data_IF_886204670300
#
_entry.id   IF_886204670300
#
_cell.length_a   1.000
_cell.length_b   1.000
_cell.length_c   1.000
_cell.angle_alpha   90.00
_cell.angle_beta   90.00
_cell.angle_gamma   90.00
#
_symmetry.space_group_name_H-M   'P 1'
#
loop_
_entity.id
_entity.type
_entity.pdbx_description
1 polymer ?
#
# COMPACT_ATOMS: atom_id res chain seq x y z
N UNK A 1 -6.00 -16.39 -11.52
CA UNK A 1 -5.06 -15.14 -11.03
C UNK A 1 -4.40 -14.25 -12.16
N UNK A 2 -5.26 -12.76 -11.61
CA UNK A 2 -4.21 -11.80 -12.23
C UNK A 2 -2.96 -11.79 -11.36
N UNK A 3 -2.20 -11.97 -12.68
CA UNK A 3 -0.56 -11.85 -12.28
C UNK A 3 -0.29 -10.63 -12.65
N UNK A 4 -0.97 -9.33 -11.61
CA UNK A 4 -0.50 -7.90 -11.30
C UNK A 4 0.88 -8.11 -11.55
N UNK A 5 1.51 -7.81 -12.68
CA UNK A 5 3.02 -7.83 -13.09
C UNK A 5 3.82 -6.61 -12.01
N UNK A 6 3.63 -6.36 -10.62
CA UNK A 6 4.35 -5.47 -10.29
C UNK A 6 5.74 -5.75 -10.51
N UNK A 7 6.50 -4.47 -11.04
CA UNK A 7 7.99 -4.40 -11.21
C UNK A 7 8.44 -4.16 -9.81
N UNK A 8 9.41 -5.28 -9.59
CA UNK A 8 10.38 -5.12 -8.89
C UNK A 8 11.29 -4.52 -8.93
N UNK A 9 11.98 -4.49 -9.89
CA UNK A 9 13.14 -3.32 -10.23
C UNK A 9 13.34 -1.83 -10.52
N UNK A 10 13.82 -1.05 -10.54
CA UNK A 10 13.30 0.07 -11.41
C UNK A 10 13.99 -0.22 -12.94
N UNK A 11 13.59 0.78 -13.66
CA UNK A 11 13.52 0.27 -15.39
C UNK A 11 14.53 0.73 -15.93
N UNK A 12 15.16 1.94 -14.88
CA UNK A 12 16.59 2.82 -15.27
C UNK A 12 17.07 2.86 -13.50
N UNK A 13 18.53 2.79 -13.90
CA UNK A 13 19.32 3.04 -12.60
C UNK A 13 19.25 4.37 -12.02
N UNK A 14 18.63 5.48 -13.21
CA UNK A 14 19.31 6.55 -13.12
C UNK A 14 18.09 7.51 -12.44
N UNK A 15 16.70 6.73 -12.66
CA UNK A 15 15.71 7.39 -12.61
C UNK A 15 15.46 7.63 -11.00
N UNK A 16 15.11 8.63 -10.55
CA UNK A 16 15.03 9.07 -9.00
C UNK A 16 13.31 8.08 -8.51
N UNK A 17 14.11 7.22 -7.63
CA UNK A 17 13.37 6.53 -6.44
C UNK A 17 13.05 7.26 -5.19
N UNK A 18 11.26 7.22 -5.12
CA UNK A 18 10.86 8.35 -3.63
C UNK A 18 10.07 7.48 -2.78
N UNK A 19 9.66 7.91 -1.90
CA UNK A 19 9.23 6.77 -1.05
C UNK A 19 7.71 7.70 -0.32
N UNK A 20 6.81 7.02 -0.09
CA UNK A 20 5.33 7.94 0.61
C UNK A 20 5.34 6.77 1.82
N UNK A 21 5.57 7.36 3.00
CA UNK A 21 5.12 6.78 4.46
C UNK A 21 3.25 7.20 4.36
N UNK A 22 2.77 5.92 4.91
CA UNK A 22 1.01 6.11 4.63
C UNK A 22 0.15 5.65 5.90
N UNK A 23 -0.08 6.27 6.88
CA UNK A 23 -0.87 6.00 7.99
C UNK A 23 -2.73 6.16 7.28
N UNK A 24 -3.17 4.95 8.21
CA UNK A 24 -4.83 4.87 7.97
C UNK A 24 -5.67 5.22 9.46
N UNK A 25 -5.91 6.24 9.97
CA UNK A 25 -6.09 6.54 11.24
C UNK A 25 -5.13 6.39 11.95
N UNK A 26 -5.08 6.35 12.97
CA UNK A 26 -4.33 5.57 13.78
C UNK A 26 -2.92 4.49 13.33
N UNK A 27 -3.07 4.29 12.51
CA UNK A 27 -2.25 2.71 12.51
C UNK A 27 -1.55 3.21 10.97
N UNK A 28 0.22 3.23 11.05
CA UNK A 28 1.00 3.23 10.27
C UNK A 28 0.81 2.33 9.32
N UNK A 29 0.35 2.25 8.08
CA UNK A 29 0.15 0.67 7.32
C UNK A 29 1.69 0.73 6.10
N UNK A 30 2.70 1.22 6.35
CA UNK A 30 4.06 1.02 5.34
C UNK A 30 4.45 2.24 4.17
N UNK A 31 5.48 1.76 3.63
CA UNK A 31 6.09 2.77 3.20
C UNK A 31 5.54 2.30 1.45
N UNK A 32 4.94 3.20 0.59
CA UNK A 32 5.19 2.47 -1.06
C UNK A 32 6.47 3.40 -1.59
N UNK A 33 6.89 2.74 -2.44
CA UNK A 33 8.31 2.95 -2.95
C UNK A 33 8.20 3.33 -4.61
N UNK A 34 8.38 4.23 -4.93
CA UNK A 34 8.08 4.61 -6.53
C UNK A 34 8.87 4.84 -6.96
N UNK A 35 9.37 4.15 -8.16
CA UNK A 35 10.37 4.88 -9.24
C UNK A 35 9.57 5.94 -10.28
N UNK A 36 10.11 7.39 -10.38
CA UNK A 36 10.02 8.10 -11.24
C UNK A 36 10.66 7.92 -12.67
N UNK A 37 9.74 8.17 -13.49
CA UNK A 37 10.20 8.10 -14.47
C UNK A 37 10.78 9.21 -15.42
N UNK A 38 12.25 9.78 -15.04
CA UNK A 38 12.15 10.87 -15.34
C UNK A 38 13.34 10.69 -16.82
N UNK A 39 13.70 9.46 -17.28
CA UNK A 39 13.85 9.32 -18.77
C UNK A 39 12.73 9.64 -19.71
N UNK A 40 11.69 9.61 -19.20
CA UNK A 40 10.29 9.36 -20.21
C UNK A 40 9.72 11.11 -20.24
N UNK A 41 9.94 11.47 -18.96
CA UNK A 41 9.14 12.51 -18.40
C UNK A 41 9.32 13.30 -17.19
N UNK A 42 11.27 13.87 -17.95
CA UNK A 42 12.06 14.47 -16.64
C UNK A 42 10.90 15.82 -15.54
N UNK A 43 10.17 16.72 -16.55
CA UNK A 43 9.44 17.79 -16.02
C UNK A 43 8.53 17.27 -14.58
N UNK A 44 7.65 16.29 -15.03
CA UNK A 44 6.66 15.89 -14.04
C UNK A 44 7.28 14.95 -12.90
N UNK A 45 8.46 14.05 -13.51
CA UNK A 45 9.11 13.30 -12.58
C UNK A 45 10.31 14.08 -11.60
N UNK A 46 10.64 15.55 -11.60
CA UNK A 46 11.38 16.86 -11.24
C UNK A 46 10.01 17.01 -10.30
N UNK A 47 9.39 17.43 -10.45
CA UNK A 47 8.07 18.14 -9.91
C UNK A 47 7.60 17.03 -8.25
N UNK A 48 7.22 15.62 -8.83
CA UNK A 48 6.69 14.97 -7.47
C UNK A 48 8.23 14.72 -7.03
N UNK A 49 9.04 14.57 -7.73
CA UNK A 49 10.35 14.28 -6.29
C UNK A 49 10.66 15.48 -5.56
N UNK A 50 10.70 16.75 -6.03
CA UNK A 50 10.69 17.78 -5.28
C UNK A 50 9.55 18.01 -4.43
N UNK A 51 8.43 17.68 -4.32
CA UNK A 51 7.16 17.60 -3.59
C UNK A 51 7.02 16.27 -2.62
N UNK A 52 8.03 15.04 -2.60
CA UNK A 52 8.25 14.30 -1.73
C UNK A 52 9.29 15.09 -0.88
N UNK A 53 10.68 15.37 -1.64
CA UNK A 53 11.35 15.98 -0.54
C UNK A 53 11.10 17.17 0.02
N UNK A 54 10.00 18.47 -0.09
CA UNK A 54 9.46 19.64 -0.17
C UNK A 54 10.69 20.77 -0.04
N UNK A 55 12.02 20.19 -0.79
CA UNK A 55 12.99 20.98 -1.12
C UNK A 55 12.78 22.82 -1.83
N UNK A 56 11.78 23.00 -2.08
CA UNK A 56 11.46 23.95 -3.15
C UNK A 56 10.54 24.83 -1.97
N UNK A 57 10.51 24.89 -0.97
CA UNK A 57 9.83 25.58 0.47
C UNK A 57 8.03 26.17 0.47
N UNK A 58 8.36 27.11 0.17
CA UNK A 58 6.85 27.34 0.44
C UNK A 58 5.86 27.95 -0.96
N UNK A 59 4.89 27.57 -1.41
CA UNK A 59 4.38 28.20 -2.89
C UNK A 59 3.67 29.39 -2.66
N UNK A 60 3.28 29.49 -3.74
CA UNK A 60 2.05 30.69 -4.04
C UNK A 60 0.98 31.05 -3.04
N UNK A 61 0.14 29.54 -2.82
CA UNK A 61 -0.72 29.32 -1.79
C UNK A 61 -0.45 29.87 -0.51
N UNK A 62 0.85 29.78 -0.03
CA UNK A 62 1.64 30.21 1.23
C UNK A 62 1.37 28.74 1.75
N UNK A 63 1.19 27.50 1.26
CA UNK A 63 1.77 26.12 1.91
C UNK A 63 2.90 25.89 1.41
N UNK A 64 3.26 24.74 2.26
CA UNK A 64 4.80 23.82 1.65
C UNK A 64 4.60 23.24 0.54
N UNK A 65 5.52 23.38 -0.60
CA UNK A 65 5.50 22.75 -1.51
C UNK A 65 5.99 20.78 -0.98
N UNK A 66 5.38 20.09 -0.74
CA UNK A 66 5.62 19.10 0.47
C UNK A 66 4.49 18.11 0.29
N UNK A 67 4.66 16.70 -0.13
CA UNK A 67 3.65 15.66 0.25
C UNK A 67 3.06 15.11 1.82
N UNK A 68 4.28 15.15 2.49
CA UNK A 68 4.13 15.22 3.88
C UNK A 68 3.02 16.24 4.30
N UNK A 69 1.76 15.33 5.39
CA UNK A 69 0.80 15.86 5.66
C UNK A 69 -0.01 15.75 4.73
N UNK A 70 0.03 15.85 3.73
CA UNK A 70 -0.97 15.57 2.76
C UNK A 70 -1.78 14.19 2.68
N UNK A 71 -3.36 14.41 2.27
CA UNK A 71 -4.37 12.91 1.96
C UNK A 71 -3.92 12.58 1.14
N UNK A 72 -4.73 11.32 1.26
CA UNK A 72 -5.24 10.67 -0.09
C UNK A 72 -7.18 11.09 0.29
N UNK A 73 -7.59 11.78 -0.48
CA UNK A 73 -8.88 12.51 0.16
C UNK A 73 -9.82 11.42 -1.37
N UNK A 74 -9.34 10.24 -1.94
CA UNK A 74 -10.74 10.20 -2.54
C UNK A 74 -9.90 8.47 -3.27
N UNK A 75 -10.39 7.64 -2.73
CA UNK A 75 -10.09 6.62 -3.27
C UNK A 75 -11.06 5.67 -3.65
N UNK A 76 -11.06 5.04 -5.00
CA UNK A 76 -12.12 4.08 -5.89
C UNK A 76 -11.67 2.98 -5.39
N UNK A 77 -11.92 1.41 -5.00
CA UNK A 77 -11.52 0.57 -5.05
C UNK A 77 -11.74 -0.06 -6.28
N UNK A 78 -10.92 -0.70 -6.99
CA UNK A 78 -10.73 -1.31 -8.20
C UNK A 78 -10.65 -0.57 -9.37
N UNK A 79 -9.84 1.02 -8.81
CA UNK A 79 -9.71 2.07 -10.04
C UNK A 79 -8.21 2.53 -9.31
N UNK A 80 -8.53 3.41 -8.36
CA UNK A 80 -7.41 4.31 -8.17
C UNK A 80 -7.59 4.85 -6.33
N UNK A 81 -6.34 5.04 -6.00
CA UNK A 81 -6.35 6.09 -4.73
C UNK A 81 -5.63 7.24 -5.02
N UNK A 82 -6.65 8.77 -5.07
CA UNK A 82 -5.91 9.93 -5.22
C UNK A 82 -5.55 10.79 -4.07
N UNK A 83 -4.37 11.42 -4.49
CA UNK A 83 -4.21 12.63 -3.31
C UNK A 83 -3.54 13.43 -3.67
N UNK A 84 -2.30 14.18 -2.79
CA UNK A 84 -1.46 15.54 -3.69
C UNK A 84 -2.43 16.73 -3.43
N UNK A 85 -3.53 16.97 -2.58
CA UNK A 85 -3.72 18.01 -2.73
C UNK A 85 -3.18 19.05 -1.08
N UNK A 86 -2.18 19.20 -1.75
CA UNK A 86 -1.23 20.07 -0.62
C UNK A 86 -1.86 21.40 -0.32
N UNK A 87 -2.75 22.06 -0.60
CA UNK A 87 -3.56 23.03 -0.28
C UNK A 87 -4.46 22.45 0.48
N UNK A 88 -5.33 22.53 0.69
CA UNK A 88 -6.77 22.29 1.39
C UNK A 88 -6.93 20.57 1.55
N UNK A 89 -6.43 19.50 1.20
CA UNK A 89 -6.61 18.04 1.32
C UNK A 89 -8.18 17.69 1.13
N UNK A 90 -8.94 18.30 -0.01
CA UNK A 90 -10.07 18.20 -0.60
C UNK A 90 -10.09 18.33 -2.35
N UNK A 91 -9.08 17.66 -2.43
CA UNK A 91 -9.36 17.87 -4.64
C UNK A 91 -9.05 18.54 -5.17
N UNK A 92 -9.91 20.00 -4.64
CA UNK A 92 -10.21 20.74 -5.65
C UNK A 92 -8.78 21.96 -5.67
N UNK A 93 -8.09 21.51 -5.24
CA UNK A 93 -6.56 22.67 -4.74
C UNK A 93 -5.08 21.78 -5.25
N UNK A 94 -4.26 22.44 -5.53
CA UNK A 94 -2.98 21.80 -5.73
C UNK A 94 -2.18 22.99 -6.20
N UNK A 95 -0.43 22.82 -6.30
CA UNK A 95 0.58 23.77 -6.74
C UNK A 95 1.70 22.62 -6.98
N UNK A 96 1.83 23.06 -8.19
CA UNK A 96 3.32 22.52 -8.67
C UNK A 96 4.85 23.12 -8.35
N UNK A 97 5.61 22.69 -8.64
CA UNK A 97 6.68 23.37 -7.91
C UNK A 97 7.55 24.75 -9.00
N UNK A 98 6.59 24.79 -10.07
CA UNK A 98 6.49 25.52 -11.56
C UNK A 98 5.38 26.43 -11.39
N UNK A 99 4.61 26.50 -10.36
CA UNK A 99 3.60 27.75 -10.15
C UNK A 99 2.25 26.62 -10.71
N UNK A 100 0.92 27.55 -10.21
CA UNK A 100 -0.36 26.52 -10.17
C UNK A 100 -0.68 25.68 -10.97
N UNK A 101 -0.28 25.33 -11.79
CA UNK A 101 -0.27 24.41 -12.98
C UNK A 101 0.54 24.17 -13.73
N UNK A 102 1.29 23.12 -14.98
CA UNK A 102 2.28 22.85 -15.81
C UNK A 102 1.50 21.96 -16.93
N UNK A 103 1.84 21.95 -17.97
CA UNK A 103 1.58 21.11 -19.29
C UNK A 103 1.49 19.70 -19.53
N UNK A 104 0.77 19.37 -20.16
CA UNK A 104 1.63 17.70 -19.98
C UNK A 104 2.22 17.36 -21.12
N UNK A 105 3.27 16.53 -20.25
CA UNK A 105 4.69 16.59 -20.96
C UNK A 105 4.61 15.49 -21.89
N UNK A 106 4.15 14.07 -21.81
CA UNK A 106 3.62 13.21 -23.21
C UNK A 106 2.68 12.59 -22.18
N UNK A 107 2.44 11.20 -23.49
CA UNK A 107 1.44 10.34 -23.14
C UNK A 107 1.96 8.81 -23.35
N UNK A 108 3.30 8.65 -23.34
CA UNK A 108 4.34 7.47 -23.32
C UNK A 108 3.81 6.16 -23.08
N UNK A 109 3.84 6.59 -21.93
CA UNK A 109 3.62 5.37 -20.45
C UNK A 109 1.81 5.17 -20.09
N UNK A 110 1.77 4.46 -20.10
CA UNK A 110 0.70 3.48 -19.70
C UNK A 110 0.11 3.21 -18.77
N UNK A 111 -1.56 3.51 -18.72
CA UNK A 111 -2.12 3.14 -17.20
C UNK A 111 -2.37 2.06 -16.54
N UNK A 112 -0.94 0.98 -16.79
CA UNK A 112 -0.97 -0.30 -15.85
C UNK A 112 -1.18 -0.50 -13.85
N UNK A 113 -1.45 -1.60 -13.82
CA UNK A 113 -1.43 -1.99 -12.15
C UNK A 113 -0.48 -0.89 -11.17
N UNK A 114 -0.90 -0.26 -10.48
CA UNK A 114 0.57 0.57 -10.32
C UNK A 114 1.15 1.65 -10.35
N UNK A 115 0.35 2.17 -11.84
CA UNK A 115 1.08 3.16 -12.37
C UNK A 115 0.65 4.66 -11.08
N UNK A 116 2.00 5.22 -11.46
CA UNK A 116 1.50 7.04 -10.32
C UNK A 116 1.33 8.16 -11.56
N UNK A 117 0.30 8.96 -11.81
CA UNK A 117 -0.15 9.74 -12.60
C UNK A 117 -0.82 11.02 -12.11
N UNK A 118 -0.69 11.91 -12.85
CA UNK A 118 -1.11 12.82 -12.64
C UNK A 118 -2.55 13.20 -12.63
N UNK A 119 -2.67 13.71 -11.41
CA UNK A 119 -4.45 14.66 -11.94
C UNK A 119 -4.20 15.70 -12.55
N UNK A 120 -5.32 15.68 -13.35
CA UNK A 120 -5.69 17.47 -13.44
C UNK A 120 -7.15 17.84 -13.53
N UNK A 121 -7.34 18.53 -14.00
CA UNK A 121 -8.59 19.51 -14.30
C UNK A 121 -9.43 19.03 -15.31
N UNK A 122 -9.86 17.76 -15.55
CA UNK A 122 -10.41 17.38 -16.88
C UNK A 122 -9.90 18.11 -18.57
N UNK A 123 -9.29 18.81 -18.41
CA UNK A 123 -8.52 19.67 -19.28
C UNK A 123 -7.05 19.49 -19.56
N UNK A 124 -6.04 19.56 -20.75
CA UNK A 124 -5.04 19.34 -21.08
C UNK A 124 -4.40 20.14 -20.62
N UNK A 125 -3.09 20.46 -20.22
CA UNK A 125 -2.00 21.10 -19.47
C UNK A 125 -2.51 21.78 -18.27
N UNK A 126 -3.46 20.90 -17.33
CA UNK A 126 -3.76 21.76 -15.77
C UNK A 126 -2.93 20.73 -15.01
N UNK A 127 -1.89 19.98 -14.96
CA UNK A 127 -0.96 19.28 -13.82
C UNK A 127 -0.72 19.87 -12.53
N UNK A 128 -0.58 19.49 -11.55
CA UNK A 128 -0.42 20.25 -10.63
C UNK A 128 0.36 19.51 -9.44
N UNK A 129 0.18 19.22 -7.72
CA UNK A 129 0.59 18.47 -7.03
C UNK A 129 0.04 17.17 -7.06
N UNK A 130 -1.38 17.29 -7.55
CA UNK A 130 -2.34 15.72 -7.13
C UNK A 130 -1.74 15.03 -8.49
N UNK A 131 -1.70 13.71 -7.56
CA UNK A 131 -1.87 12.44 -8.57
C UNK A 131 -2.87 11.63 -8.09
N UNK A 132 -2.41 10.25 -8.92
CA UNK A 132 -3.53 9.05 -8.13
C UNK A 132 -2.24 7.77 -8.40
N UNK A 133 -2.74 7.11 -7.65
CA UNK A 133 -2.25 5.39 -7.61
C UNK A 133 -3.07 4.73 -8.61
N UNK A 134 -3.24 4.06 -9.97
CA UNK A 134 -3.88 2.89 -10.15
C UNK A 134 -4.10 1.62 -9.49
N UNK A 135 -5.27 1.11 -8.75
CA UNK A 135 -5.05 0.03 -7.92
C UNK A 135 -5.49 -1.35 -9.38
N UNK A 136 -5.73 -0.91 -10.75
CA UNK A 136 -5.76 -2.01 -11.63
C UNK A 136 -5.35 -0.97 -12.95
N UNK A 137 -5.43 -1.90 -14.34
CA UNK A 137 -5.20 -1.50 -15.33
C UNK A 137 -6.45 -0.06 -15.62
N UNK A 138 -5.96 0.87 -16.15
CA UNK A 138 -7.26 2.04 -16.63
C UNK A 138 -6.77 2.87 -17.80
N UNK A 139 -6.76 1.93 -18.89
CA UNK A 139 -6.35 2.21 -20.29
C UNK A 139 -7.70 3.66 -20.75
N UNK A 140 -8.43 3.85 -20.00
CA UNK A 140 -9.46 4.97 -19.73
C UNK A 140 -8.83 5.95 -19.72
N UNK A 141 -7.78 6.20 -19.43
CA UNK A 141 -6.74 7.49 -18.69
C UNK A 141 -5.48 7.54 -19.77
N UNK A 142 -5.19 6.66 -20.35
CA UNK A 142 -4.10 6.62 -21.52
C UNK A 142 -4.12 7.83 -22.63
N UNK A 143 -3.66 8.97 -22.99
CA UNK A 143 -3.88 9.71 -23.81
C UNK A 143 -4.31 10.65 -23.50
N UNK A 144 -4.52 10.75 -21.92
CA UNK A 144 -5.49 12.23 -21.11
C UNK A 144 -4.66 12.73 -19.67
N UNK A 145 -4.15 11.07 -19.04
CA UNK A 145 -3.37 11.92 -17.64
C UNK A 145 -1.93 11.25 -18.38
N UNK A 146 -0.98 12.45 -17.19
CA UNK A 146 0.81 11.64 -17.58
C UNK A 146 0.99 10.90 -16.60
N UNK A 147 1.04 9.41 -16.48
CA UNK A 147 2.09 8.60 -15.72
C UNK A 147 3.38 9.36 -15.63
N UNK A 148 3.63 9.55 -14.28
CA UNK A 148 4.92 10.18 -13.32
C UNK A 148 5.62 9.06 -13.31
N UNK A 149 5.46 7.55 -12.88
CA UNK A 149 5.94 6.46 -12.32
C UNK A 149 5.58 5.30 -12.25
N UNK A 150 5.77 4.34 -11.94
CA UNK A 150 5.44 2.90 -11.53
C UNK A 150 6.05 2.55 -9.68
N UNK A 151 4.55 2.19 -8.89
CA UNK A 151 5.30 1.56 -7.75
C UNK A 151 6.41 0.24 -7.84
N UNK A 152 7.44 0.02 -7.03
CA UNK A 152 7.98 -0.61 -6.71
C UNK A 152 7.54 -1.35 -5.60
N UNK A 153 7.60 -1.08 -4.78
CA UNK A 153 6.67 -1.91 -3.12
C UNK A 153 5.63 -1.13 -2.47
N UNK A 154 5.12 -1.65 -1.56
CA UNK A 154 4.16 -1.03 -1.00
C UNK A 154 2.76 -0.94 -1.88
N UNK A 155 2.94 -2.08 -2.87
CA UNK A 155 1.61 -1.52 -3.86
C UNK A 155 0.46 -2.03 -3.05
N UNK A 156 0.31 -3.38 -2.05
CA UNK A 156 -0.96 -4.06 -1.25
C UNK A 156 -1.18 -3.10 -0.60
N UNK A 157 -0.63 -1.51 0.15
CA UNK A 157 -0.85 -0.85 0.51
C UNK A 157 -2.50 0.37 0.29
N UNK A 158 -2.34 0.18 -1.57
CA UNK A 158 -3.44 1.06 -2.04
C UNK A 158 -4.66 -0.22 -1.18
N UNK A 159 -4.42 -1.23 -2.05
CA UNK A 159 -5.54 -2.17 -1.48
C UNK A 159 -5.80 -1.96 0.02
N UNK A 160 -5.13 -1.87 0.91
CA UNK A 160 -5.38 -1.52 2.30
C UNK A 160 -6.68 -0.19 2.54
N UNK A 161 -6.08 0.99 1.87
CA UNK A 161 -6.91 2.16 1.35
C UNK A 161 -8.12 1.89 0.93
N UNK A 162 -8.01 0.63 0.04
CA UNK A 162 -9.49 0.37 -0.33
C UNK A 162 -10.43 0.07 0.07
N UNK A 163 -10.28 -0.37 1.41
CA UNK A 163 -10.84 -1.57 2.17
C UNK A 163 -12.04 -0.12 3.36
N UNK A 164 -10.95 1.14 3.48
CA UNK A 164 -11.73 2.00 4.36
C UNK A 164 -12.29 3.10 3.28
N UNK A 165 -13.06 2.72 1.80
CA UNK A 165 -13.34 3.80 1.26
C UNK A 165 -15.21 3.64 0.87
N UNK A 166 -15.37 4.16 1.14
CA UNK A 166 -16.77 4.42 0.41
C UNK A 166 -17.66 4.05 -0.88
N UNK A 167 -18.41 3.58 -1.24
CA UNK A 167 -18.99 3.79 -2.55
C UNK A 167 -19.03 4.98 -3.72
N UNK A 168 -18.52 6.12 -2.92
CA UNK A 168 -18.46 7.47 -3.44
C UNK A 168 -17.29 7.46 -3.43
N UNK A 169 -16.26 6.77 -3.35
CA UNK A 169 -14.89 6.88 -3.27
C UNK A 169 -14.30 7.85 -2.02
N UNK A 170 -15.05 7.92 -1.23
CA UNK A 170 -14.78 8.97 0.24
C UNK A 170 -14.04 8.19 1.31
N UNK A 171 -13.08 8.61 1.75
CA UNK A 171 -12.01 7.66 2.59
C UNK A 171 -12.85 7.70 4.25
N UNK A 172 -13.36 7.00 4.55
CA UNK A 172 -13.78 6.51 5.95
C UNK A 172 -13.05 7.18 7.47
N UNK A 173 -11.61 6.79 6.86
CA UNK A 173 -10.64 7.40 8.00
C UNK A 173 -9.67 8.39 7.21
N UNK A 174 -9.04 8.63 7.71
CA UNK A 174 -7.74 9.68 7.45
C UNK A 174 -7.05 8.99 7.05
N UNK A 175 -6.23 8.84 5.48
CA UNK A 175 -5.08 8.21 4.67
C UNK A 175 -4.36 8.91 4.67
N UNK A 176 -2.95 9.47 5.11
CA UNK A 176 -2.25 10.82 5.26
C UNK A 176 -0.59 10.52 5.10
N UNK A 177 0.08 10.87 4.06
CA UNK A 177 1.06 10.87 4.05
C UNK A 177 2.22 11.09 5.34
N UNK A 178 2.32 10.71 6.02
CA UNK A 178 2.87 10.90 7.13
C UNK A 178 4.25 11.05 7.21
N UNK A 179 5.13 10.84 6.12
CA UNK A 179 6.38 11.16 5.89
C UNK A 179 6.45 10.56 4.19
N UNK A 180 7.49 11.65 3.45
CA UNK A 180 7.97 11.37 2.13
C UNK A 180 9.57 11.72 1.84
N UNK A 181 10.09 11.53 0.84
CA UNK A 181 11.24 12.14 0.70
C UNK A 181 12.09 11.09 -0.90
N UNK A 182 13.08 11.64 -1.22
CA UNK A 182 13.78 10.83 -2.27
C UNK A 182 14.92 9.80 -1.16
N UNK A 183 14.81 8.54 -2.23
CA UNK A 183 15.95 7.73 -1.91
C UNK A 183 17.38 7.80 -2.24
N UNK A 184 18.43 8.13 -1.86
CA UNK A 184 19.84 7.97 -2.39
C UNK A 184 20.42 6.77 -2.87
N UNK A 185 20.66 6.86 -3.86
CA UNK A 185 21.46 5.70 -4.60
C UNK A 185 22.42 4.98 -3.71
N UNK A 186 22.32 3.43 -3.30
CA UNK A 186 23.05 2.66 -1.97
C UNK A 186 22.08 2.56 -1.42
N UNK A 187 21.08 3.89 -0.92
CA UNK A 187 20.35 3.18 0.49
C UNK A 187 19.52 2.20 0.16
N UNK A 188 19.19 1.35 1.45
CA UNK A 188 18.25 0.61 1.54
C UNK A 188 16.52 0.98 1.18
N UNK A 189 15.93 0.40 0.54
CA UNK A 189 13.97 1.04 0.74
C UNK A 189 13.42 1.16 1.62
N UNK A 190 14.08 0.30 2.96
CA UNK A 190 13.69 0.65 4.07
C UNK A 190 11.86 0.39 4.42
N UNK A 191 11.21 -1.22 3.20
CA UNK A 191 10.26 -0.98 3.01
C UNK A 191 9.46 -2.67 3.77
N UNK A 192 10.35 -3.19 4.83
CA UNK A 192 10.33 -4.12 5.59
C UNK A 192 10.20 -3.72 7.05
N UNK A 193 9.32 -4.25 8.01
CA UNK A 193 9.38 -3.91 9.38
C UNK A 193 10.33 -3.86 9.84
N UNK A 194 11.74 -2.88 10.44
CA UNK A 194 13.01 -3.09 10.91
C UNK A 194 11.97 -2.83 12.57
N UNK A 195 11.82 -4.23 13.12
CA UNK A 195 11.53 -3.90 14.66
C UNK A 195 12.50 -4.92 15.68
N UNK A 196 12.10 -4.97 16.80
CA UNK A 196 12.98 -6.12 17.47
C UNK A 196 12.95 -7.25 17.52
N UNK A 197 11.95 -7.82 16.71
CA UNK A 197 11.60 -9.26 16.25
C UNK A 197 12.27 -10.07 14.98
N UNK A 198 12.56 -11.48 15.24
CA UNK A 198 13.22 -12.03 13.88
C UNK A 198 12.39 -11.75 12.67
N UNK A 199 11.25 -11.18 12.39
CA UNK A 199 10.56 -11.33 11.25
C UNK A 199 11.26 -9.84 10.71
N UNK A 200 11.50 -10.54 9.69
CA UNK A 200 12.36 -9.41 8.66
C UNK A 200 11.40 -9.40 7.40
N UNK A 201 10.31 -9.89 7.13
CA UNK A 201 9.63 -10.41 5.78
C UNK A 201 9.11 -8.84 4.97
N UNK A 202 8.52 -8.54 4.15
CA UNK A 202 8.10 -7.08 3.97
C UNK A 202 6.52 -7.53 4.65
N UNK A 203 6.33 -6.60 4.55
CA UNK A 203 4.33 -6.37 4.93
C UNK A 203 3.45 -6.74 3.89
N UNK A 204 3.79 -6.64 3.01
CA UNK A 204 3.16 -7.35 2.09
C UNK A 204 3.71 -8.32 1.25
N UNK A 205 3.43 -9.62 1.03
CA UNK A 205 4.06 -11.18 0.38
C UNK A 205 4.49 -10.75 -0.88
N UNK A 206 3.65 -9.86 -1.82
CA UNK A 206 4.42 -9.66 -3.25
C UNK A 206 5.32 -8.75 -3.19
N UNK A 207 6.00 -8.35 -2.22
CA UNK A 207 7.04 -7.21 -2.17
C UNK A 207 8.63 -8.06 -1.49
N UNK A 208 8.17 -9.53 -1.68
CA UNK A 208 9.27 -10.09 -0.93
C UNK A 208 9.53 -10.64 -2.70
N UNK A 209 11.31 -10.35 -2.80
CA UNK A 209 12.27 -10.21 -3.72
C UNK A 209 12.02 -12.14 -4.01
N UNK A 210 12.22 -13.18 -2.49
CA UNK A 210 12.07 -14.20 -2.89
C UNK A 210 11.40 -15.35 -2.72
N UNK A 211 10.06 -14.31 -3.21
CA UNK A 211 8.61 -14.87 -2.99
C UNK A 211 8.74 -16.14 -3.80
N UNK A 212 9.01 -17.26 -3.03
CA UNK A 212 8.66 -18.74 -4.05
C UNK A 212 7.49 -19.06 -4.23
N UNK A 213 6.72 -18.56 -5.29
CA UNK A 213 5.06 -19.26 -5.74
C UNK A 213 5.18 -20.90 -5.70
N UNK A 214 5.94 -21.79 -5.73
CA UNK A 214 5.74 -23.08 -5.25
C UNK A 214 6.90 -23.38 -4.29
N UNK A 215 6.19 -23.04 -2.95
CA UNK A 215 6.94 -23.95 -1.69
C UNK A 215 5.66 -24.75 -1.28
N UNK A 216 5.82 -25.73 -0.16
CA UNK A 216 5.36 -26.74 0.23
C UNK A 216 4.71 -26.37 1.54
N UNK A 217 3.85 -27.27 1.99
CA UNK A 217 3.21 -26.46 3.06
C UNK A 217 4.08 -26.14 4.50
N UNK A 218 4.98 -27.33 4.81
CA UNK A 218 5.67 -26.97 6.29
C UNK A 218 6.09 -26.24 5.65
N UNK A 219 6.90 -25.34 4.80
CA UNK A 219 7.64 -23.88 4.67
C UNK A 219 6.87 -22.65 4.97
N UNK A 220 5.61 -22.96 4.52
CA UNK A 220 4.31 -21.96 4.95
C UNK A 220 4.40 -21.87 6.00
N UNK A 221 4.14 -22.69 6.49
CA UNK A 221 3.92 -22.77 8.00
C UNK A 221 4.91 -22.47 9.00
N UNK A 222 6.29 -22.53 8.32
CA UNK A 222 7.57 -21.70 9.20
C UNK A 222 7.34 -20.56 9.16
N UNK A 223 7.26 -20.12 7.89
CA UNK A 223 7.18 -18.50 7.49
C UNK A 223 5.99 -17.79 8.45
N UNK A 224 4.65 -18.74 8.48
CA UNK A 224 3.92 -18.06 8.75
C UNK A 224 3.82 -18.24 10.36
N UNK A 225 4.21 -18.88 11.23
CA UNK A 225 4.70 -19.21 12.18
C UNK A 225 5.67 -17.91 13.01
N UNK A 226 6.52 -17.82 12.35
CA UNK A 226 7.55 -16.74 12.92
C UNK A 226 6.72 -15.48 12.54
N UNK A 227 6.09 -15.03 11.47
CA UNK A 227 5.18 -13.95 12.07
C UNK A 227 4.31 -14.05 13.13
N UNK A 228 3.38 -14.80 13.10
CA UNK A 228 2.82 -14.81 14.38
C UNK A 228 3.20 -14.85 15.80
N UNK A 229 4.44 -15.85 16.01
CA UNK A 229 5.56 -15.38 17.22
C UNK A 229 6.04 -14.19 17.37
N UNK A 230 5.97 -13.20 16.38
CA UNK A 230 6.61 -11.83 16.46
C UNK A 230 5.41 -11.22 17.13
N UNK A 231 3.90 -11.50 16.31
CA UNK A 231 3.30 -11.09 17.48
C UNK A 231 2.80 -11.51 18.92
N UNK A 232 2.83 -12.65 18.79
CA UNK A 232 2.77 -13.15 20.11
C UNK A 232 3.82 -12.65 21.14
N UNK A 233 5.26 -12.22 21.13
CA UNK A 233 6.19 -11.61 21.36
C UNK A 233 5.45 -9.94 21.90
N UNK A 234 4.83 -9.36 20.83
CA UNK A 234 4.29 -7.90 20.88
C UNK A 234 3.12 -8.14 22.09
N UNK A 235 2.35 -8.95 21.90
CA UNK A 235 1.23 -9.03 22.47
C UNK A 235 1.52 -9.62 24.43
N UNK A 236 2.90 -10.59 24.82
CA UNK A 236 2.93 -10.57 26.08
C UNK A 236 3.40 -9.22 26.32
N UNK A 237 4.32 -8.15 26.06
CA UNK A 237 4.62 -6.91 26.31
C UNK A 237 3.70 -6.25 26.40
N UNK A 238 2.17 -6.15 26.08
CA UNK A 238 1.25 -5.45 26.13
C UNK A 238 1.23 -4.78 24.95
N UNK A 239 1.91 -4.46 23.95
CA UNK A 239 1.85 -3.81 22.27
C UNK A 239 1.10 -4.48 21.46
N UNK A 240 0.01 -4.26 22.14
CA UNK A 240 -1.25 -5.01 21.31
C UNK A 240 -1.43 -4.09 19.50
N UNK A 241 -1.05 -2.82 19.71
CA UNK A 241 -1.39 -2.17 18.03
C UNK A 241 -0.25 -3.25 17.41
N UNK A 242 1.37 -2.95 17.85
CA UNK A 242 2.26 -3.69 16.96
C UNK A 242 1.84 -5.55 16.66
N UNK A 243 1.62 -5.87 18.01
CA UNK A 243 0.75 -7.28 17.83
C UNK A 243 -0.27 -7.45 16.48
N UNK A 244 -0.84 -6.65 16.45
CA UNK A 244 -2.28 -6.89 15.40
C UNK A 244 -1.46 -6.61 13.99
N UNK A 245 -0.78 -5.71 14.31
CA UNK A 245 -0.10 -5.45 12.79
C UNK A 245 0.59 -6.64 12.33
N UNK A 246 1.46 -7.32 13.33
CA UNK A 246 1.95 -9.00 12.60
C UNK A 246 1.22 -9.86 12.27
N UNK A 247 -0.19 -10.19 13.72
CA UNK A 247 -0.88 -11.03 13.05
C UNK A 247 -2.08 -10.85 12.15
N UNK A 248 -1.89 -9.32 11.23
CA UNK A 248 -2.71 -9.32 10.07
C UNK A 248 -1.61 -9.52 9.26
N UNK A 249 -0.50 -9.21 9.20
CA UNK A 249 0.22 -9.87 7.81
C UNK A 249 0.88 -11.06 8.10
N UNK A 250 0.57 -11.92 9.21
CA UNK A 250 0.29 -13.42 8.92
C UNK A 250 -0.71 -13.67 8.44
N UNK A 251 -2.26 -13.41 8.63
CA UNK A 251 -3.21 -13.26 7.44
C UNK A 251 -2.66 -13.54 6.19
N UNK A 252 -1.95 -11.86 5.69
CA UNK A 252 -1.77 -11.82 4.25
C UNK A 252 -1.49 -12.53 3.80
N UNK A 253 -0.07 -13.37 4.47
CA UNK A 253 0.96 -14.47 4.00
C UNK A 253 0.22 -15.40 3.80
N UNK A 254 -0.67 -16.15 4.52
CA UNK A 254 -1.93 -17.25 4.81
C UNK A 254 -2.48 -17.07 3.40
N UNK A 255 -2.98 -16.25 3.38
CA UNK A 255 -4.25 -15.44 2.42
C UNK A 255 -3.13 -15.79 0.69
N UNK A 256 -2.08 -15.74 0.57
CA UNK A 256 -1.39 -15.49 -0.73
C UNK A 256 -0.97 -16.64 -0.61
N UNK A 257 -0.57 -17.42 0.02
CA UNK A 257 0.03 -19.09 -0.52
C UNK A 257 -1.39 -20.05 0.21
N UNK A 258 -2.15 -19.95 0.63
CA UNK A 258 -3.18 -20.90 0.69
C UNK A 258 -4.36 -20.71 -0.53
N UNK A 259 -4.41 -19.33 -1.41
CA UNK A 259 -5.63 -19.23 -2.23
C UNK A 259 -5.17 -20.28 -3.78
N UNK A 260 -5.88 -21.12 -4.05
CA UNK A 260 -6.13 -21.91 -5.33
C UNK A 260 -5.21 -22.57 -5.26
N UNK A 261 -4.49 -23.50 -4.02
CA UNK A 261 -3.40 -24.21 -3.71
C UNK A 261 -4.46 -25.95 -3.68
N UNK A 262 -3.86 -26.91 -4.04
CA UNK A 262 -4.46 -28.55 -4.52
C UNK A 262 -3.85 -28.48 -2.80
N UNK A 263 -4.71 -29.07 -1.78
CA UNK A 263 -4.27 -29.42 -0.61
C UNK A 263 -4.82 -30.68 0.07
N UNK A 264 -3.28 -31.50 0.47
CA UNK A 264 -3.82 -32.67 1.24
C UNK A 264 -5.17 -32.50 2.45
N UNK A 265 -5.34 -34.12 2.87
CA UNK A 265 -6.43 -33.42 3.93
C UNK A 265 -5.80 -32.64 5.06
N UNK A 266 -4.34 -33.59 5.13
CA UNK A 266 -3.46 -33.01 6.50
C UNK A 266 -3.14 -31.77 6.20
N UNK A 267 -2.73 -31.76 4.88
CA UNK A 267 -2.11 -30.22 5.49
C UNK A 267 -2.85 -28.73 5.41
N UNK A 268 -4.23 -29.09 4.73
CA UNK A 268 -5.32 -28.23 4.89
C UNK A 268 -5.89 -28.37 6.11
N UNK A 269 -5.70 -29.44 7.02
CA UNK A 269 -5.84 -29.45 8.35
C UNK A 269 -4.91 -28.72 9.11
N UNK A 270 -3.63 -28.64 8.70
CA UNK A 270 -2.33 -28.03 9.75
C UNK A 270 -3.01 -26.25 9.10
N UNK A 271 -2.79 -26.06 8.31
CA UNK A 271 -2.99 -24.63 7.71
C UNK A 271 -4.14 -24.07 8.61
N UNK A 272 -5.26 -24.76 8.29
CA UNK A 272 -6.72 -24.37 9.15
C UNK A 272 -6.71 -24.15 10.68
N UNK A 273 -5.99 -24.68 11.03
CA UNK A 273 -5.27 -24.86 12.67
C UNK A 273 -4.22 -23.34 12.67
N UNK A 274 -3.45 -23.18 12.28
CA UNK A 274 -2.65 -21.94 12.22
C UNK A 274 -3.72 -21.26 12.10
N UNK A 275 -4.52 -21.11 10.55
CA UNK A 275 -5.72 -19.63 10.57
C UNK A 275 -6.79 -19.39 11.55
N UNK A 276 -7.09 -20.03 12.26
CA UNK A 276 -8.22 -19.96 13.48
C UNK A 276 -7.58 -19.59 14.43
N UNK A 277 -6.44 -20.09 14.92
CA UNK A 277 -5.48 -19.62 16.10
C UNK A 277 -5.05 -18.19 15.39
N UNK A 278 -4.90 -17.95 14.81
CA UNK A 278 -3.78 -16.19 14.12
C UNK A 278 -5.14 -15.59 14.08
N UNK A 279 -6.40 -15.24 13.79
CA UNK A 279 -7.50 -15.27 13.80
C UNK A 279 -8.42 -14.63 15.36
N UNK A 280 -8.00 -16.03 15.89
CA UNK A 280 -8.47 -15.72 17.31
C UNK A 280 -7.56 -14.35 17.93
N UNK A 281 -6.32 -14.67 17.44
CA UNK A 281 -5.55 -13.28 18.33
C UNK A 281 -5.33 -12.28 17.56
N UNK A 282 -5.58 -11.86 16.32
CA UNK A 282 -6.39 -10.88 15.96
C UNK A 282 -7.22 -10.28 16.46
N UNK A 283 -8.49 -11.00 16.83
CA UNK A 283 -9.65 -10.67 17.71
C UNK A 283 -8.92 -10.42 19.12
N UNK A 284 -8.41 -10.68 19.69
CA UNK A 284 -7.97 -10.48 21.17
C UNK A 284 -6.99 -9.36 21.30
N UNK A 285 -6.45 -8.72 20.12
CA UNK A 285 -5.41 -7.87 19.75
C UNK A 285 -6.22 -6.53 19.51
N UNK A 286 -7.57 -6.92 19.13
CA UNK A 286 -8.38 -5.59 18.78
C UNK A 286 -9.29 -5.28 19.88
N UNK A 287 -10.07 -6.61 20.81
CA UNK A 287 -10.43 -5.96 21.86
C UNK A 287 -9.64 -5.82 23.05
N UNK A 288 -8.35 -5.45 23.01
CA UNK A 288 -7.36 -5.17 23.94
C UNK A 288 -7.29 -3.11 23.61
N UNK A 289 -7.21 -3.25 21.92
CA UNK A 289 -7.43 -1.72 21.89
C UNK A 289 -8.77 -1.50 21.89
N UNK A 290 -9.79 -2.04 22.64
CA UNK A 290 -11.01 -1.22 22.17
C UNK A 290 -11.55 -1.01 20.92
N UNK A 291 -10.67 -1.38 19.61
CA UNK A 291 -11.54 -1.40 18.54
C UNK A 291 -12.28 -3.00 18.09
N UNK A 292 -13.60 -2.65 18.77
CA UNK A 292 -14.18 -3.75 18.68
C UNK A 292 -15.42 -4.26 17.24
N UNK A 293 -14.91 -3.36 16.10
CA UNK A 293 -15.98 -3.12 14.46
C UNK A 293 -14.82 -4.33 14.26
N UNK A 294 -12.96 -3.90 14.02
CA UNK A 294 -12.28 -5.17 14.00
C UNK A 294 -12.29 -6.41 14.51
N UNK A 295 -12.26 -6.19 15.90
CA UNK A 295 -12.25 -7.57 16.63
C UNK A 295 -13.45 -8.37 16.13
N UNK A 296 -15.39 -7.74 16.21
CA UNK A 296 -16.37 -8.16 15.20
C UNK A 296 -15.70 -9.64 14.08
N UNK A 297 -15.10 -8.46 13.16
CA UNK A 297 -14.62 -8.93 11.87
C UNK A 297 -13.96 -10.33 11.86
N UNK A 298 -12.93 -10.14 13.14
CA UNK A 298 -12.20 -11.43 12.59
C UNK A 298 -12.65 -12.16 13.75
N UNK A 299 -13.40 -12.33 14.50
CA UNK A 299 -14.34 -13.29 15.13
C UNK A 299 -15.68 -13.74 13.73
N UNK A 300 -15.93 -13.07 12.91
CA UNK A 300 -16.87 -13.75 12.24
C UNK A 300 -16.35 -14.26 11.16
N UNK A 301 -14.70 -14.36 10.53
CA UNK A 301 -13.67 -14.86 9.82
C UNK A 301 -13.74 -16.44 10.49
N UNK A 302 -13.78 -17.00 11.51
CA UNK A 302 -13.58 -17.49 12.31
C UNK A 302 -14.82 -18.77 12.28
N UNK A 303 -16.36 -18.15 12.49
CA UNK A 303 -17.36 -18.62 12.30
C UNK A 303 -17.65 -18.83 10.74
N UNK A 304 -17.66 -18.13 10.22
CA UNK A 304 -17.68 -18.34 8.42
C UNK A 304 -16.89 -19.96 8.16
N UNK A 305 -15.92 -19.68 8.48
CA UNK A 305 -14.54 -20.51 7.97
C UNK A 305 -14.89 -22.13 8.22
N UNK A 306 -16.09 -21.97 9.89
CA UNK A 306 -16.15 -23.24 10.34
C UNK A 306 -17.77 -23.98 10.06
N UNK A 307 -18.22 -23.10 9.30
CA UNK A 307 -19.44 -23.04 8.48
C UNK A 307 -19.81 -23.48 7.22
N UNK A 308 -18.26 -23.40 6.44
CA UNK A 308 -18.09 -23.60 5.17
C UNK A 308 -17.49 -25.29 4.97
N UNK A 309 -17.04 -25.55 6.45
CA UNK A 309 -16.64 -26.74 6.51
C UNK A 309 -17.79 -27.94 6.74
N UNK A 310 -18.95 -27.46 7.02
CA UNK A 310 -20.02 -28.20 7.48
C UNK A 310 -21.41 -28.26 6.12
N UNK A 311 -20.93 -27.67 5.14
CA UNK A 311 -21.95 -27.46 3.86
C UNK A 311 -20.63 -28.74 2.75
N UNK A 312 -19.48 -29.03 2.72
CA UNK A 312 -19.24 -29.92 2.35
C UNK A 312 -19.72 -31.38 2.22
N UNK A 313 -20.82 -32.11 1.60
CA UNK A 313 -21.27 -33.76 1.84
C UNK A 313 -19.60 -34.40 1.86
#
# INVERSE_FOLDING_TARGET
>A
MLKIPIRKEPSNTSNPIVYLDIRIGDEDVGRIIIELRSDVVPKTAENFRALCTGEKGIGRSGKALHYKGSKFHKVQRMFMAQGGDIVSDKGCNGESIYGPIFDDENFTLMHEAGAVSMANFGKPNTNNSQFFICSLECPQLDGTNVVVGYVLRGFGIVDEMGKYATNEAIPMRDIVIVDSGEICNGEGWKYCVNDETGDKLPLFPLDWMDIELEINVEDILIILNQIKNAGNYFFNLKRYAEASQKYNKASRYYTYYSKGKQLTKESKSQLDAFYLTNCLNIAAAYLKLSNFVDAKTACDMIVMYRNDETVQP
#
